data_IF_881828214592
#
_entry.id   IF_881828214592
#
_cell.length_a   1.000
_cell.length_b   1.000
_cell.length_c   1.000
_cell.angle_alpha   90.00
_cell.angle_beta   90.00
_cell.angle_gamma   90.00
#
_symmetry.space_group_name_H-M   'P 1'
#
loop_
_entity.id
_entity.type
_entity.pdbx_description
1 polymer ?
#
# COMPACT_ATOMS: atom_id res chain seq x y z
N UNK A 1 6.04 1.30 -22.07
CA UNK A 1 6.91 0.78 -21.27
C UNK A 1 6.32 1.05 -19.74
N UNK A 2 7.16 2.17 -19.28
CA UNK A 2 7.44 2.73 -17.81
C UNK A 2 5.89 2.73 -17.22
N UNK A 3 4.31 2.88 -17.79
CA UNK A 3 3.55 3.01 -16.94
C UNK A 3 2.90 1.64 -16.84
N UNK A 4 3.12 0.46 -17.66
CA UNK A 4 2.79 -1.11 -17.56
C UNK A 4 3.68 -1.09 -16.51
N UNK A 5 4.82 -1.22 -16.05
CA UNK A 5 5.93 -1.74 -14.63
C UNK A 5 4.84 -1.18 -13.44
N UNK A 6 4.44 -0.09 -13.80
CA UNK A 6 3.74 0.89 -12.40
C UNK A 6 2.95 0.31 -11.90
N UNK A 7 1.86 0.43 -13.02
CA UNK A 7 0.92 -0.57 -12.99
C UNK A 7 0.94 -2.18 -11.95
N UNK A 8 1.70 -2.87 -12.79
CA UNK A 8 2.16 -4.17 -12.33
C UNK A 8 2.72 -4.17 -10.73
N UNK A 9 3.01 -3.19 -10.19
CA UNK A 9 3.72 -2.99 -8.86
C UNK A 9 2.48 -2.81 -8.38
N UNK A 10 1.63 -1.76 -8.72
CA UNK A 10 0.90 -1.48 -8.13
C UNK A 10 -0.57 -2.71 -7.64
N UNK A 11 -1.19 -3.64 -8.45
CA UNK A 11 -1.75 -4.84 -8.24
C UNK A 11 -1.11 -5.74 -7.13
N UNK A 12 0.13 -5.92 -7.40
CA UNK A 12 0.99 -6.52 -6.29
C UNK A 12 1.27 -6.13 -5.12
N UNK A 13 1.45 -4.50 -4.98
CA UNK A 13 1.67 -3.98 -3.87
C UNK A 13 0.68 -3.61 -2.74
N UNK A 14 -0.69 -3.45 -3.30
CA UNK A 14 -1.89 -3.58 -2.41
C UNK A 14 -2.19 -4.41 -1.95
N UNK A 15 -2.25 -5.31 -2.23
CA UNK A 15 -2.54 -7.07 -1.83
C UNK A 15 -1.45 -7.16 -0.81
N UNK A 16 0.04 -6.96 -1.09
CA UNK A 16 0.56 -6.79 0.42
C UNK A 16 0.74 -6.19 0.88
N UNK A 17 -0.02 -4.64 0.83
CA UNK A 17 -0.09 -4.06 1.74
C UNK A 17 -1.43 -3.72 2.14
N UNK A 18 -2.65 -4.50 2.06
CA UNK A 18 -3.90 -5.39 3.09
C UNK A 18 -2.99 -5.97 3.84
N UNK A 19 -2.74 -7.33 3.08
CA UNK A 19 -2.02 -8.49 3.97
C UNK A 19 -0.97 -7.62 5.24
N UNK A 20 -0.23 -7.19 4.67
CA UNK A 20 0.75 -6.54 6.04
C UNK A 20 0.00 -5.95 6.95
N UNK A 21 -0.55 -4.52 6.73
CA UNK A 21 -1.73 -4.30 7.69
C UNK A 21 -2.64 -5.10 8.77
N UNK A 22 -2.83 -5.76 8.08
CA UNK A 22 -4.11 -6.88 8.84
C UNK A 22 -3.22 -7.22 9.92
N UNK A 23 -1.27 -7.80 10.13
CA UNK A 23 -0.70 -7.87 11.12
C UNK A 23 -0.99 -6.71 12.60
N UNK A 24 -1.69 -5.98 11.99
CA UNK A 24 -1.53 -4.63 12.77
C UNK A 24 -3.09 -4.88 13.95
N UNK A 25 -3.33 -4.70 14.89
CA UNK A 25 -4.33 -4.96 15.67
C UNK A 25 -5.22 -3.53 15.93
N UNK A 26 -5.51 -3.66 14.83
CA UNK A 26 -6.54 -2.47 14.18
C UNK A 26 -8.04 -2.27 15.37
N UNK A 27 -8.28 -3.39 15.39
CA UNK A 27 -9.51 -3.38 16.19
C UNK A 27 -9.47 -2.41 17.56
N UNK A 28 -8.45 -2.94 18.07
CA UNK A 28 -7.55 -1.99 19.47
C UNK A 28 -7.00 -0.41 19.19
N UNK A 29 -6.85 -0.17 17.89
CA UNK A 29 -6.73 1.39 17.71
C UNK A 29 -7.59 2.22 17.73
N UNK A 30 -9.02 1.43 17.40
CA UNK A 30 -10.16 2.83 16.93
C UNK A 30 -11.03 3.29 17.86
N UNK A 31 -11.58 4.00 17.88
CA UNK A 31 -12.61 4.33 18.90
C UNK A 31 -13.66 3.10 18.78
N UNK A 32 -14.31 2.92 20.01
CA UNK A 32 -15.49 2.20 19.59
C UNK A 32 -16.79 2.54 19.14
N UNK A 33 -17.81 1.10 18.39
CA UNK A 33 -18.28 1.93 17.69
C UNK A 33 -18.05 2.69 16.08
N UNK A 34 -17.14 2.76 16.03
CA UNK A 34 -16.77 3.34 13.84
C UNK A 34 -16.11 2.12 13.32
N UNK A 35 -17.38 1.05 13.08
CA UNK A 35 -16.42 0.04 12.27
C UNK A 35 -16.29 0.95 10.76
N UNK A 36 -17.28 1.03 10.18
CA UNK A 36 -17.20 2.23 8.70
C UNK A 36 -15.92 3.01 8.37
N UNK A 37 -16.01 3.73 9.65
CA UNK A 37 -14.82 4.65 9.59
C UNK A 37 -12.80 4.09 10.01
N UNK A 38 -12.96 3.24 10.75
CA UNK A 38 -11.91 2.37 10.29
C UNK A 38 -11.07 1.07 9.35
N UNK A 39 -12.38 0.80 8.45
CA UNK A 39 -12.47 0.38 7.50
C UNK A 39 -11.80 1.00 6.34
N UNK A 40 -13.15 2.41 6.01
CA UNK A 40 -12.26 3.22 5.05
C UNK A 40 -10.56 3.60 5.49
N UNK A 41 -10.25 4.08 6.79
CA UNK A 41 -9.16 4.55 7.14
C UNK A 41 -8.09 3.39 6.52
N UNK A 42 -8.89 2.23 7.17
CA UNK A 42 -7.79 1.23 6.89
C UNK A 42 -7.19 0.75 5.25
N UNK A 43 -8.05 1.21 4.49
CA UNK A 43 -8.29 1.27 2.97
C UNK A 43 -7.55 2.22 2.47
N UNK A 44 -7.29 3.62 2.87
CA UNK A 44 -6.54 4.83 2.67
C UNK A 44 -5.37 4.28 2.91
N UNK A 45 -4.42 3.82 4.19
CA UNK A 45 -3.63 3.90 4.41
C UNK A 45 -3.31 2.47 3.80
N UNK A 46 -3.88 1.53 3.22
CA UNK A 46 -3.49 0.58 2.18
C UNK A 46 -3.03 1.38 1.09
N UNK A 47 -3.64 1.88 0.11
CA UNK A 47 -3.52 2.43 -0.89
C UNK A 47 -2.37 3.59 -0.95
N UNK A 48 -2.15 4.17 0.47
CA UNK A 48 -1.25 5.20 0.41
C UNK A 48 0.30 4.45 0.75
N UNK A 49 0.34 3.40 1.50
CA UNK A 49 1.60 2.43 1.58
C UNK A 49 1.61 2.14 0.29
N UNK A 50 0.98 1.34 -0.39
CA UNK A 50 0.54 1.00 -2.18
C UNK A 50 2.03 1.90 -2.60
N UNK A 51 1.06 3.11 -2.45
CA UNK A 51 1.68 4.30 -3.68
C UNK A 51 3.24 4.72 -3.20
N UNK A 52 3.72 4.37 -1.91
CA UNK A 52 5.12 4.54 -1.50
C UNK A 52 5.91 4.07 -1.82
N UNK A 53 5.28 2.65 -1.94
CA UNK A 53 6.16 1.39 -1.73
C UNK A 53 6.49 1.22 -3.40
N UNK A 54 5.04 1.51 -4.10
CA UNK A 54 6.06 1.41 -5.56
C UNK A 54 6.86 2.63 -6.03
N UNK A 55 6.38 3.42 -5.42
CA UNK A 55 7.39 4.30 -5.79
C UNK A 55 8.85 4.34 -5.62
N UNK A 56 9.34 3.78 -4.27
CA UNK A 56 10.10 3.42 -3.89
C UNK A 56 11.25 2.45 -4.60
N UNK A 57 10.42 1.06 -4.91
CA UNK A 57 10.71 0.41 -6.16
C UNK A 57 11.15 0.97 -7.09
N UNK A 58 10.05 1.85 -8.60
CA UNK A 58 10.22 2.61 -9.25
C UNK A 58 11.25 3.51 -9.12
N UNK A 59 11.83 4.21 -8.42
CA UNK A 59 13.00 5.08 -8.31
C UNK A 59 14.29 4.62 -8.19
N UNK A 60 14.18 3.51 -7.25
CA UNK A 60 14.96 2.63 -7.14
C UNK A 60 15.56 1.85 -8.13
N UNK A 61 14.99 1.35 -8.84
CA UNK A 61 15.36 0.68 -10.06
C UNK A 61 15.89 1.67 -11.31
N UNK A 62 15.39 2.91 -11.50
CA UNK A 62 15.63 4.10 -12.28
C UNK A 62 17.01 4.33 -12.01
N UNK A 63 17.08 4.83 -10.56
CA UNK A 63 18.67 5.23 -10.54
C UNK A 63 19.51 4.16 -10.45
N UNK A 64 19.27 2.91 -9.82
CA UNK A 64 20.23 2.18 -9.79
C UNK A 64 21.13 1.31 -11.27
N UNK A 65 20.61 2.48 -12.71
CA UNK A 65 20.82 2.07 -13.59
C UNK A 65 21.00 0.27 -13.66
N UNK A 66 19.60 -0.34 -13.01
CA UNK A 66 19.05 -1.85 -13.29
C UNK A 66 18.72 -1.78 -14.56
N UNK A 67 17.85 -0.60 -15.68
CA UNK A 67 17.46 -0.47 -17.16
C UNK A 67 18.22 0.95 -17.45
#
# INVERSE_FOLDING_TARGET
MKIMLKTVLYIVTVVLSIWALDSINITNLFKKNRYYQSRLLYLFVAFSLSYLVVNFFYDFFLYSKFI
#
